data_IF_708552796569
#
_entry.id   IF_708552796569
#
_cell.length_a   1.000
_cell.length_b   1.000
_cell.length_c   1.000
_cell.angle_alpha   90.00
_cell.angle_beta   90.00
_cell.angle_gamma   90.00
#
_symmetry.space_group_name_H-M   'P 1'
#
loop_
_entity.id
_entity.type
_entity.pdbx_description
1 polymer ?
#
# COMPACT_ATOMS: atom_id res chain seq x y z
N UNK A 1 -23.14 18.94 47.17
CA UNK A 1 -22.57 19.64 48.22
C UNK A 1 -21.20 20.24 47.98
N UNK A 2 -21.06 21.18 48.05
CA UNK A 2 -21.31 22.56 48.53
C UNK A 2 -19.38 22.83 48.17
N UNK A 3 -19.44 24.35 47.72
CA UNK A 3 -19.70 25.67 47.86
C UNK A 3 -18.53 26.17 48.99
N UNK A 4 -18.45 27.61 48.46
CA UNK A 4 -17.89 28.49 48.92
C UNK A 4 -16.07 28.29 49.28
N UNK A 5 -15.32 29.60 48.78
CA UNK A 5 -15.50 30.77 48.93
C UNK A 5 -14.86 31.59 48.43
N UNK A 6 -14.66 32.60 47.29
CA UNK A 6 -15.00 34.14 47.52
C UNK A 6 -14.32 34.77 48.73
N UNK A 7 -14.01 36.31 48.53
CA UNK A 7 -13.33 37.58 49.08
C UNK A 7 -12.44 37.28 49.91
N UNK A 8 -11.27 38.00 48.79
CA UNK A 8 -11.20 39.49 50.00
C UNK A 8 -10.57 40.70 49.53
N UNK A 9 -11.30 41.84 49.40
CA UNK A 9 -11.09 42.62 49.17
C UNK A 9 -9.58 43.79 49.48
N UNK A 10 -9.22 44.39 49.02
CA UNK A 10 -7.92 45.00 49.10
C UNK A 10 -7.69 46.64 48.34
N UNK A 11 -8.37 47.46 48.52
CA UNK A 11 -8.73 48.55 48.19
C UNK A 11 -7.17 49.39 47.60
N UNK A 12 -6.61 49.73 46.47
CA UNK A 12 -5.87 50.71 46.54
C UNK A 12 -5.94 51.62 45.23
N UNK A 13 -6.09 52.88 45.53
CA UNK A 13 -6.74 54.12 44.75
C UNK A 13 -4.69 54.53 44.61
N UNK A 14 -4.47 54.97 43.36
CA UNK A 14 -2.94 55.41 43.29
C UNK A 14 -3.84 55.68 41.72
N UNK A 15 -3.71 57.31 41.89
CA UNK A 15 -3.77 58.26 40.88
C UNK A 15 -2.69 57.99 39.77
N UNK A 16 -2.20 57.70 38.71
CA UNK A 16 -1.23 58.11 37.80
C UNK A 16 -1.41 58.35 36.39
N UNK A 17 -2.07 59.69 35.98
CA UNK A 17 -1.64 60.32 34.33
C UNK A 17 -1.25 58.83 33.32
N UNK A 18 -2.41 59.35 32.11
CA UNK A 18 -2.77 58.80 30.86
C UNK A 18 -1.12 58.38 30.12
N UNK A 19 -0.88 57.06 30.08
CA UNK A 19 -0.27 56.87 28.47
C UNK A 19 -1.02 55.95 27.74
N UNK A 20 -1.87 56.47 26.82
CA UNK A 20 -2.78 55.69 25.48
C UNK A 20 -1.18 54.85 24.66
N UNK A 21 -1.13 53.45 25.67
CA UNK A 21 -0.33 52.00 24.95
C UNK A 21 -1.52 51.58 23.85
N UNK A 22 -1.56 52.35 22.81
CA UNK A 22 -1.67 51.61 21.73
C UNK A 22 -1.12 50.46 21.74
N UNK A 23 -1.53 48.73 22.27
CA UNK A 23 -1.74 47.87 22.11
C UNK A 23 -2.24 47.61 21.13
N UNK A 24 -1.42 47.84 19.74
CA UNK A 24 -1.51 47.18 18.39
C UNK A 24 -2.10 45.43 18.70
N UNK A 25 -3.15 44.90 18.83
CA UNK A 25 -3.32 43.39 18.87
C UNK A 25 -3.07 43.09 17.76
N UNK A 26 -2.11 42.75 16.76
CA UNK A 26 -2.16 42.36 15.81
C UNK A 26 -2.47 40.86 15.97
N UNK A 27 -3.88 40.81 15.84
CA UNK A 27 -5.19 39.46 15.75
C UNK A 27 -4.11 39.39 14.13
N UNK A 28 -2.83 38.78 14.11
CA UNK A 28 -2.31 38.11 12.93
C UNK A 28 -3.64 36.83 12.50
N UNK A 29 -4.06 37.37 11.93
CA UNK A 29 -5.38 36.39 10.95
C UNK A 29 -4.34 35.55 10.53
N UNK A 30 -4.03 34.18 11.00
CA UNK A 30 -3.19 33.10 10.04
C UNK A 30 -4.28 32.90 9.26
N UNK A 31 -4.12 33.39 7.69
CA UNK A 31 -5.15 32.81 6.64
C UNK A 31 -5.05 31.36 6.56
N UNK A 32 -5.76 31.05 7.37
CA UNK A 32 -6.09 29.46 6.98
C UNK A 32 -5.89 29.03 5.42
N UNK A 33 -4.87 28.58 5.05
CA UNK A 33 -4.27 28.20 3.61
C UNK A 33 -5.02 26.84 3.62
N UNK A 34 -5.70 26.91 2.64
CA UNK A 34 -6.81 26.16 2.23
C UNK A 34 -6.06 25.35 1.31
N UNK A 35 -6.11 23.92 1.02
CA UNK A 35 -5.26 22.63 0.59
C UNK A 35 -6.28 21.95 -0.19
N UNK A 36 -6.26 21.79 -1.82
CA UNK A 36 -6.74 21.11 -2.72
C UNK A 36 -6.46 19.89 -2.45
N UNK A 37 -7.63 19.06 -2.73
CA UNK A 37 -7.05 17.52 -2.59
C UNK A 37 -7.67 17.29 -3.91
N UNK A 38 -6.10 16.98 -4.56
CA UNK A 38 -6.64 16.32 -6.13
C UNK A 38 -7.25 15.23 -6.28
N UNK A 39 -8.23 14.83 -7.14
CA UNK A 39 -8.33 13.21 -8.00
C UNK A 39 -7.39 12.27 -8.02
N UNK A 40 -7.15 11.04 -7.31
CA UNK A 40 -5.83 10.38 -7.52
C UNK A 40 -6.67 9.01 -8.01
N UNK A 41 -6.09 8.10 -9.27
CA UNK A 41 -6.44 7.41 -9.41
C UNK A 41 -4.77 5.92 -9.56
N UNK A 42 -5.07 5.55 -7.88
CA UNK A 42 -3.95 4.57 -7.68
C UNK A 42 -4.23 3.21 -8.34
N UNK A 43 -3.20 2.75 -8.70
CA UNK A 43 -2.85 1.24 -8.92
C UNK A 43 -3.04 0.38 -7.93
N UNK A 44 -4.12 -0.13 -8.66
CA UNK A 44 -4.18 -1.83 -7.26
C UNK A 44 -3.16 -2.68 -7.47
N UNK A 45 -2.04 -2.79 -6.88
CA UNK A 45 -1.07 -3.62 -7.44
C UNK A 45 -1.31 -5.00 -7.09
N UNK A 46 -0.93 -6.55 -7.85
CA UNK A 46 -0.77 -7.64 -7.03
C UNK A 46 1.05 -8.24 -7.41
N UNK A 47 1.40 -9.19 -5.99
CA UNK A 47 2.47 -9.59 -6.03
C UNK A 47 2.33 -10.92 -6.98
N UNK A 48 3.19 -10.52 -8.01
CA UNK A 48 3.66 -11.33 -9.17
C UNK A 48 5.07 -12.47 -9.56
N UNK A 49 4.52 -13.69 -9.30
CA UNK A 49 5.90 -14.89 -9.20
C UNK A 49 5.78 -14.97 -10.92
N UNK A 50 7.37 -15.12 -11.24
CA UNK A 50 7.69 -15.77 -12.30
C UNK A 50 8.69 -17.16 -11.52
N UNK A 51 8.08 -18.24 -12.50
CA UNK A 51 9.17 -19.42 -11.49
C UNK A 51 9.78 -19.95 -13.37
N UNK A 52 11.35 -20.09 -12.90
CA UNK A 52 12.05 -20.89 -13.91
C UNK A 52 12.64 -21.53 -13.56
N UNK A 53 12.74 -22.84 -14.60
CA UNK A 53 14.03 -23.78 -14.43
C UNK A 53 15.60 -23.13 -13.81
N UNK A 54 15.93 -23.91 -13.38
CA UNK A 54 17.72 -23.42 -12.75
C UNK A 54 18.50 -23.48 -13.92
N UNK A 55 18.45 -24.66 -14.66
CA UNK A 55 19.31 -25.09 -16.01
C UNK A 55 19.33 -24.25 -17.21
N UNK A 56 17.94 -24.58 -17.43
CA UNK A 56 17.38 -24.36 -18.73
C UNK A 56 16.88 -22.74 -19.08
N UNK A 57 16.41 -21.94 -17.91
CA UNK A 57 15.48 -20.74 -18.03
C UNK A 57 14.37 -20.71 -18.37
N UNK A 58 13.75 -22.30 -18.63
CA UNK A 58 12.33 -22.00 -18.94
C UNK A 58 11.19 -21.94 -18.07
N UNK A 59 10.35 -21.20 -18.52
CA UNK A 59 9.45 -20.60 -17.28
C UNK A 59 8.47 -21.92 -16.86
N UNK A 60 8.38 -22.79 -15.78
CA UNK A 60 7.53 -23.61 -14.95
C UNK A 60 6.03 -23.18 -15.02
N UNK A 61 5.59 -21.92 -15.30
CA UNK A 61 4.12 -21.46 -15.45
C UNK A 61 3.99 -21.69 -16.47
N UNK A 62 4.36 -22.03 -17.60
CA UNK A 62 3.79 -22.10 -18.88
C UNK A 62 2.86 -23.25 -19.46
N UNK A 63 1.78 -23.12 -19.19
CA UNK A 63 1.13 -25.10 -19.11
C UNK A 63 1.61 -25.73 -20.34
N UNK A 64 2.38 -24.89 -21.58
CA UNK A 64 2.23 -25.73 -22.86
C UNK A 64 3.98 -26.42 -22.46
N UNK A 65 4.53 -25.88 -21.17
CA UNK A 65 6.08 -26.91 -20.86
C UNK A 65 5.96 -28.57 -20.23
N UNK A 66 6.51 -29.24 -20.81
CA UNK A 66 6.56 -30.52 -20.13
C UNK A 66 6.84 -30.32 -18.17
N UNK A 67 7.83 -29.72 -18.30
CA UNK A 67 7.72 -29.59 -16.62
C UNK A 67 7.13 -28.62 -15.95
N UNK A 68 6.08 -28.49 -16.30
CA UNK A 68 5.37 -27.27 -16.23
C UNK A 68 4.93 -27.78 -14.54
N UNK A 69 4.93 -26.34 -13.74
CA UNK A 69 4.40 -26.84 -12.11
C UNK A 69 2.88 -26.85 -11.80
N UNK A 70 1.99 -26.42 -12.89
CA UNK A 70 0.72 -26.11 -12.88
C UNK A 70 0.30 -27.23 -12.27
N UNK A 71 0.71 -28.22 -12.10
CA UNK A 71 -0.21 -29.60 -11.99
C UNK A 71 -0.24 -29.77 -10.54
N UNK A 72 0.70 -29.43 -9.74
CA UNK A 72 1.17 -29.19 -8.22
C UNK A 72 -0.30 -28.16 -7.96
N UNK A 73 -0.34 -28.79 -6.39
CA UNK A 73 -1.66 -27.70 -5.47
C UNK A 73 -1.05 -26.99 -4.87
N UNK A 74 -0.57 -25.56 -6.07
CA UNK A 74 -0.18 -24.19 -5.26
C UNK A 74 -1.06 -23.23 -5.06
N UNK A 75 -0.77 -23.13 -3.83
CA UNK A 75 -1.60 -22.31 -2.74
C UNK A 75 -0.75 -20.78 -2.54
N UNK A 76 -1.98 -20.01 -2.19
CA UNK A 76 -1.35 -18.95 -1.10
C UNK A 76 -2.08 -18.79 -0.08
N UNK A 77 -1.53 -18.72 1.18
CA UNK A 77 -2.38 -18.40 2.45
C UNK A 77 -1.80 -17.26 3.06
N UNK A 78 -3.26 -16.81 2.80
CA UNK A 78 -3.25 -14.77 3.50
C UNK A 78 -4.60 -14.91 4.39
N UNK A 79 -4.16 -14.24 5.91
CA UNK A 79 -5.54 -13.78 6.24
C UNK A 79 -6.11 -15.11 6.94
N UNK A 80 -5.50 -16.52 7.15
CA UNK A 80 -5.86 -17.27 7.79
C UNK A 80 -6.72 -18.13 6.42
N UNK A 81 -6.79 -17.47 5.39
CA UNK A 81 -7.62 -18.10 4.13
C UNK A 81 -6.35 -18.42 3.07
N UNK A 82 -6.83 -19.86 2.68
CA UNK A 82 -6.33 -20.56 1.34
C UNK A 82 -7.11 -20.37 0.37
N UNK A 83 -6.10 -19.74 -1.03
CA UNK A 83 -6.34 -19.69 -2.21
C UNK A 83 -6.10 -20.17 -3.45
N UNK A 84 -5.93 -21.07 -4.00
CA UNK A 84 -5.68 -22.18 -4.83
C UNK A 84 -5.53 -21.30 -6.26
N UNK A 85 -5.28 -21.69 -7.11
CA UNK A 85 -4.91 -21.31 -8.43
C UNK A 85 -5.88 -21.47 -9.43
N UNK A 86 -6.83 -20.13 -9.16
CA UNK A 86 -7.96 -20.23 -9.86
C UNK A 86 -7.86 -20.24 -11.73
N UNK A 87 -8.22 -21.00 -12.08
CA UNK A 87 -8.79 -21.38 -13.75
C UNK A 87 -8.56 -19.91 -14.40
N UNK A 88 -7.96 -19.52 -15.48
CA UNK A 88 -7.39 -18.47 -15.95
C UNK A 88 -8.66 -17.82 -16.70
N UNK A 89 -8.87 -16.88 -15.39
CA UNK A 89 -9.86 -15.36 -15.77
C UNK A 89 -9.80 -14.93 -16.99
N UNK A 90 -11.02 -15.15 -17.53
CA UNK A 90 -11.43 -13.88 -18.34
C UNK A 90 -10.43 -12.96 -18.56
N UNK A 91 -9.89 -11.62 -19.33
CA UNK A 91 -9.29 -10.72 -19.65
C UNK A 91 -10.46 -9.76 -18.42
N UNK A 92 -10.43 -9.14 -17.44
CA UNK A 92 -10.68 -8.34 -16.90
C UNK A 92 -10.95 -7.02 -17.31
N UNK A 93 -11.94 -6.67 -18.56
CA UNK A 93 -12.91 -5.64 -18.66
C UNK A 93 -12.08 -4.47 -17.61
N UNK A 94 -11.60 -3.15 -18.31
CA UNK A 94 -11.22 -2.38 -17.08
C UNK A 94 -12.66 -1.83 -16.44
N UNK A 95 -12.37 -2.48 -15.12
CA UNK A 95 -13.63 -2.48 -14.09
C UNK A 95 -12.68 -1.30 -13.01
N UNK A 96 -13.72 -0.16 -12.73
CA UNK A 96 -13.35 0.32 -11.88
C UNK A 96 -13.24 0.10 -10.07
N UNK A 97 -13.39 -1.38 -9.97
CA UNK A 97 -13.37 -1.89 -8.97
C UNK A 97 -12.43 -3.00 -8.94
N UNK A 98 -11.16 -3.07 -7.41
CA UNK A 98 -10.56 -4.22 -7.52
C UNK A 98 -11.07 -5.60 -7.30
N UNK A 99 -10.29 -6.38 -8.37
CA UNK A 99 -10.92 -7.61 -8.27
C UNK A 99 -11.05 -8.42 -7.05
N UNK A 100 -11.78 -9.31 -6.78
CA UNK A 100 -11.34 -10.26 -5.69
C UNK A 100 -10.25 -10.80 -5.21
N UNK A 101 -10.18 -10.74 -4.12
CA UNK A 101 -8.86 -11.34 -3.60
C UNK A 101 -8.65 -12.98 -4.43
N UNK A 102 -7.48 -12.46 -4.91
CA UNK A 102 -7.21 -14.45 -5.61
C UNK A 102 -5.93 -14.72 -5.92
N UNK A 103 -5.74 -15.89 -6.18
CA UNK A 103 -4.55 -16.76 -6.81
C UNK A 103 -4.76 -17.26 -8.34
N UNK A 104 -4.22 -15.98 -9.55
CA UNK A 104 -4.66 -16.56 -10.56
C UNK A 104 -3.28 -16.89 -11.52
N UNK A 105 -3.33 -17.50 -12.57
CA UNK A 105 -2.85 -17.35 -13.52
C UNK A 105 -2.66 -16.51 -15.05
N UNK A 106 -1.89 -15.81 -15.57
CA UNK A 106 -1.68 -14.73 -16.01
C UNK A 106 -1.28 -14.74 -16.62
N UNK A 107 -1.51 -15.15 -18.08
CA UNK A 107 -0.30 -14.46 -19.44
C UNK A 107 0.31 -13.71 -19.37
N UNK A 108 1.14 -13.39 -20.83
CA UNK A 108 1.63 -11.96 -20.60
C UNK A 108 0.69 -10.70 -21.50
N UNK A 109 0.96 -9.49 -21.22
CA UNK A 109 -0.20 -8.78 -22.06
C UNK A 109 0.83 -7.46 -22.32
N UNK A 110 0.28 -6.86 -23.14
CA UNK A 110 0.81 -5.14 -23.46
C UNK A 110 1.24 -4.38 -22.31
N UNK A 111 0.82 -4.39 -21.27
CA UNK A 111 0.65 -3.17 -20.23
C UNK A 111 1.13 -3.88 -19.18
N UNK A 112 2.06 -5.30 -19.56
CA UNK A 112 2.69 -5.82 -18.30
C UNK A 112 4.38 -5.67 -18.43
N UNK A 113 4.75 -5.46 -17.22
CA UNK A 113 6.53 -5.35 -17.68
C UNK A 113 6.90 -7.18 -18.06
N UNK A 114 5.62 -8.16 -17.60
CA UNK A 114 5.80 -9.54 -17.21
C UNK A 114 6.04 -9.87 -18.66
N UNK A 115 6.81 -10.88 -19.26
CA UNK A 115 6.59 -11.43 -20.46
C UNK A 115 6.55 -13.13 -19.74
N UNK A 116 5.42 -13.71 -20.68
CA UNK A 116 5.25 -15.13 -20.71
C UNK A 116 3.92 -15.31 -19.13
N UNK A 117 3.26 -16.46 -18.69
CA UNK A 117 3.33 -16.51 -17.53
C UNK A 117 3.81 -16.72 -16.72
N UNK A 118 2.65 -16.23 -15.24
CA UNK A 118 2.89 -15.73 -14.01
C UNK A 118 1.54 -15.92 -13.45
N UNK A 119 2.23 -16.30 -12.00
CA UNK A 119 1.13 -16.40 -10.99
C UNK A 119 1.11 -14.88 -10.60
N UNK A 120 -0.18 -14.25 -10.06
CA UNK A 120 -0.88 -13.00 -9.85
C UNK A 120 -1.28 -13.35 -8.54
N UNK A 121 -1.09 -12.93 -7.08
CA UNK A 121 -2.21 -12.71 -6.04
C UNK A 121 -2.39 -11.31 -5.56
N UNK A 122 -3.55 -11.05 -5.34
CA UNK A 122 -3.83 -9.66 -5.20
C UNK A 122 -4.95 -8.71 -5.83
N UNK A 123 -4.54 -7.45 -5.98
CA UNK A 123 -4.95 -6.29 -6.01
C UNK A 123 -5.66 -5.66 -4.93
N UNK A 124 -3.99 -5.26 -4.35
CA UNK A 124 -4.18 -4.55 -3.04
C UNK A 124 -4.36 -3.04 -2.80
N UNK A 125 -6.16 -2.32 -2.52
CA UNK A 125 -5.51 -0.99 -3.03
C UNK A 125 -4.79 -0.65 -1.82
N UNK A 126 -3.66 0.32 -1.83
CA UNK A 126 -3.14 1.49 -1.43
C UNK A 126 -3.96 1.98 -0.25
N UNK A 127 -5.12 2.53 -0.74
CA UNK A 127 -5.63 3.28 0.43
C UNK A 127 -5.77 2.61 1.34
N UNK A 128 -6.23 1.37 1.32
CA UNK A 128 -6.57 0.63 2.61
C UNK A 128 -5.61 0.89 4.22
N UNK A 129 -4.54 1.08 3.91
CA UNK A 129 -3.39 1.24 4.79
C UNK A 129 -3.11 0.34 4.92
N UNK A 130 -2.93 -0.55 4.29
CA UNK A 130 -2.27 -2.36 4.46
C UNK A 130 -0.68 -2.36 5.15
N UNK A 131 -0.70 -2.35 6.73
CA UNK A 131 1.03 -2.90 7.45
C UNK A 131 1.02 -3.62 7.89
N UNK A 132 2.15 -4.20 7.37
CA UNK A 132 2.45 -5.37 8.82
C UNK A 132 2.12 -6.75 7.40
N UNK A 133 1.53 -7.19 6.66
CA UNK A 133 0.62 -7.84 5.75
C UNK A 133 1.83 -8.69 5.59
N UNK A 134 0.91 -10.25 5.73
CA UNK A 134 2.50 -11.40 5.33
C UNK A 134 1.60 -12.04 4.69
N UNK A 135 1.41 -13.09 3.25
CA UNK A 135 1.57 -14.74 3.26
C UNK A 135 1.70 -15.17 3.06
N UNK A 136 2.12 -16.50 2.88
CA UNK A 136 3.09 -17.80 2.46
C UNK A 136 2.35 -18.80 1.23
N UNK A 137 3.01 -18.64 -0.14
CA UNK A 137 2.96 -19.30 -1.31
C UNK A 137 3.47 -21.20 -0.87
N UNK A 138 2.62 -21.72 -0.90
CA UNK A 138 2.71 -22.97 -1.17
C UNK A 138 2.87 -23.80 -2.38
N UNK A 139 3.99 -24.39 -2.78
CA UNK A 139 4.05 -24.56 -4.17
C UNK A 139 3.82 -25.90 -4.57
N UNK A 140 3.66 -26.72 -3.26
CA UNK A 140 3.09 -28.06 -3.41
C UNK A 140 3.83 -28.92 -3.60
N UNK A 141 5.10 -28.62 -3.72
CA UNK A 141 6.13 -29.90 -3.32
C UNK A 141 7.24 -29.52 -1.94
N UNK A 142 6.24 -28.83 -1.01
CA UNK A 142 6.65 -29.12 0.55
C UNK A 142 8.08 -28.07 1.03
N UNK A 143 7.85 -26.94 -1.06
CA UNK A 143 8.61 -25.77 0.08
C UNK A 143 7.59 -24.80 -0.17
N UNK A 144 8.11 -23.81 0.39
CA UNK A 144 7.39 -22.09 0.25
C UNK A 144 7.70 -20.98 0.66
N UNK A 145 7.14 -19.65 0.03
CA UNK A 145 7.73 -18.31 0.14
C UNK A 145 7.05 -17.97 0.86
N UNK A 146 7.28 -17.35 1.90
CA UNK A 146 6.88 -16.03 2.64
C UNK A 146 7.15 -14.87 2.46
N UNK A 147 6.20 -13.98 2.04
CA UNK A 147 5.77 -12.70 1.41
C UNK A 147 5.70 -11.80 2.24
N UNK A 148 6.20 -10.76 2.97
CA UNK A 148 5.75 -10.06 3.68
C UNK A 148 5.74 -8.46 3.21
N UNK A 149 4.50 -7.43 3.38
CA UNK A 149 4.74 -5.76 2.83
C UNK A 149 4.02 -5.35 3.55
N UNK A 150 3.99 -3.58 3.20
CA UNK A 150 3.28 -2.88 3.15
C UNK A 150 2.78 -1.91 2.30
N UNK A 151 1.52 -1.58 2.05
CA UNK A 151 0.85 -0.72 0.85
C UNK A 151 -0.02 0.30 1.37
N UNK A 152 0.55 1.54 1.64
CA UNK A 152 -0.17 2.72 1.95
C UNK A 152 0.24 3.77 1.66
N UNK A 153 -0.58 4.63 1.21
CA UNK A 153 -0.70 6.27 1.29
C UNK A 153 -0.05 7.27 2.10
N UNK A 154 0.65 7.97 1.85
CA UNK A 154 0.73 9.01 2.72
C UNK A 154 0.65 10.44 2.32
N UNK A 155 -0.20 11.29 2.74
CA UNK A 155 -0.71 12.54 2.50
C UNK A 155 0.39 13.95 2.20
N UNK A 156 1.36 14.41 1.80
CA UNK A 156 1.93 15.46 1.92
C UNK A 156 1.34 16.73 1.20
N UNK A 157 1.67 17.86 2.12
CA UNK A 157 1.02 19.26 1.65
C UNK A 157 2.50 19.50 0.91
N UNK A 158 2.09 20.09 -0.44
CA UNK A 158 2.82 20.82 -1.11
C UNK A 158 2.65 22.37 -1.33
N UNK A 159 2.86 22.93 -0.46
CA UNK A 159 2.90 24.67 0.42
C UNK A 159 2.72 25.58 -1.09
N UNK A 160 3.66 25.25 -2.50
CA UNK A 160 4.07 25.46 -3.42
C UNK A 160 2.66 25.72 -4.42
N UNK A 161 2.34 24.85 -4.73
CA UNK A 161 0.74 24.41 -5.59
C UNK A 161 -0.39 24.26 -4.90
N UNK A 162 -0.48 24.19 -2.99
CA UNK A 162 -1.39 24.56 -2.08
C UNK A 162 -2.34 23.16 -2.57
N UNK A 163 -1.67 22.10 -2.92
CA UNK A 163 -2.36 20.94 -2.78
C UNK A 163 -1.94 19.84 -2.24
N UNK A 164 -2.62 18.68 -1.81
CA UNK A 164 -2.03 17.36 -1.33
C UNK A 164 -1.26 16.53 -2.37
N UNK A 165 -0.29 15.98 -1.96
CA UNK A 165 0.06 14.84 -2.78
C UNK A 165 0.00 13.43 -2.21
N UNK A 166 -0.32 12.57 -2.63
CA UNK A 166 0.17 11.04 -2.66
C UNK A 166 1.44 10.38 -2.24
N UNK A 167 1.83 9.93 -1.73
CA UNK A 167 3.17 9.16 -1.90
C UNK A 167 2.54 7.95 -1.10
N UNK A 168 2.79 6.92 -2.03
CA UNK A 168 2.54 5.49 -1.73
C UNK A 168 3.65 4.98 -1.65
N UNK A 169 3.56 4.14 -0.68
CA UNK A 169 4.46 3.29 0.10
C UNK A 169 4.08 1.75 -0.05
N UNK A 170 4.98 0.95 -0.61
CA UNK A 170 4.83 -0.41 -0.88
C UNK A 170 6.11 -1.11 -0.63
N UNK A 171 6.65 -1.10 0.61
CA UNK A 171 8.07 -1.77 1.02
C UNK A 171 7.70 -3.21 0.65
N UNK A 172 8.71 -4.04 0.24
CA UNK A 172 8.16 -5.90 0.26
C UNK A 172 9.73 -6.49 0.47
N UNK A 173 9.23 -7.40 1.27
CA UNK A 173 10.39 -8.80 1.70
C UNK A 173 9.84 -10.07 1.17
N UNK A 174 10.96 -10.99 1.03
CA UNK A 174 10.60 -12.26 0.31
C UNK A 174 11.66 -13.10 1.28
N UNK A 175 11.14 -14.16 1.80
CA UNK A 175 11.95 -14.65 3.05
C UNK A 175 12.80 -14.28 3.97
N UNK A 176 12.40 -12.54 4.47
CA UNK A 176 13.08 -12.02 4.63
C UNK A 176 14.27 -11.21 4.57
N UNK A 177 14.16 -11.17 3.04
CA UNK A 177 14.99 -10.37 2.30
C UNK A 177 14.04 -9.28 1.90
N UNK A 178 14.67 -7.71 1.59
CA UNK A 178 14.53 -7.05 1.32
C UNK A 178 14.34 -6.48 -0.09
N UNK A 179 13.78 -6.67 -1.06
CA UNK A 179 13.11 -6.26 -2.72
C UNK A 179 13.09 -4.95 -2.77
N UNK A 180 13.15 -3.73 -1.84
CA UNK A 180 12.83 -2.19 -2.14
C UNK A 180 11.65 -1.97 -2.03
N UNK A 181 11.21 -1.01 -2.79
CA UNK A 181 10.06 -0.22 -2.87
C UNK A 181 9.62 -0.05 -4.25
N UNK A 182 8.57 0.33 -4.34
CA UNK A 182 7.58 0.46 -5.68
C UNK A 182 7.16 -0.74 -6.62
N UNK A 183 5.74 -0.82 -6.34
CA UNK A 183 5.45 -2.25 -7.07
C UNK A 183 5.35 -2.54 -7.94
N UNK A 184 6.14 -1.63 -9.10
CA UNK A 184 6.24 -1.85 -10.52
C UNK A 184 7.23 -3.20 -10.73
N UNK A 185 8.61 -2.73 -9.99
CA UNK A 185 9.64 -3.96 -9.81
C UNK A 185 9.71 -4.81 -8.37
N UNK A 186 9.53 -4.11 -7.68
CA UNK A 186 10.11 -4.85 -6.45
C UNK A 186 8.45 -6.17 -6.09
N UNK A 187 7.97 -5.73 -6.51
CA UNK A 187 6.43 -6.92 -6.63
C UNK A 187 6.45 -7.87 -7.89
N UNK A 188 7.26 -7.74 -8.46
CA UNK A 188 7.49 -9.24 -9.73
C UNK A 188 8.81 -10.07 -8.65
N UNK A 189 8.53 -11.13 -8.06
CA UNK A 189 9.13 -12.10 -7.20
C UNK A 189 9.84 -13.22 -8.25
N UNK A 190 11.07 -13.31 -8.77
CA UNK A 190 11.60 -14.38 -9.69
C UNK A 190 12.36 -14.83 -8.27
N UNK A 191 11.96 -16.52 -8.46
CA UNK A 191 12.37 -17.69 -8.23
C UNK A 191 12.87 -18.80 -9.39
N UNK A 192 13.82 -19.30 -9.01
CA UNK A 192 14.72 -20.22 -9.95
C UNK A 192 14.61 -21.46 -8.91
N UNK A 193 14.19 -22.81 -10.26
CA UNK A 193 13.64 -24.50 -9.20
C UNK A 193 14.95 -25.27 -10.20
#
# INVERSE_FOLDING_TARGET
>A
MSDLNCELMGKFKVFLLGVPLALGVLAGCSEEVEYEMPIYDFVNPSVCFLVSDAATGVNLLDPDEPDAILGRPIAVTYGGKRYEVAAVAAPATRATMPRPLALRLEGANEYDRIKGYHLAFGEFDPTDGLKGQSFVVDWGDGTSTKVEFDLYVVWKKNRKERIYEAEVHSPIRVDGAARGEGYYDAWIIRITR
#
